data_IF_235870889715
#
_entry.id   IF_235870889715
#
_cell.length_a   1.000
_cell.length_b   1.000
_cell.length_c   1.000
_cell.angle_alpha   90.00
_cell.angle_beta   90.00
_cell.angle_gamma   90.00
#
_symmetry.space_group_name_H-M   'P 1'
#
loop_
_entity.id
_entity.type
_entity.pdbx_description
1 polymer ?
#
# COMPACT_ATOMS: atom_id res chain seq x y z
N UNK A 1 -16.20 9.21 -66.34
CA UNK A 1 -15.61 9.71 -65.06
C UNK A 1 -16.20 9.09 -64.05
N UNK A 2 -15.54 8.08 -63.10
CA UNK A 2 -16.00 7.20 -62.19
C UNK A 2 -15.75 7.66 -60.96
N UNK A 3 -16.21 8.37 -59.69
CA UNK A 3 -15.77 8.57 -58.79
C UNK A 3 -16.15 6.96 -57.71
N UNK A 4 -14.84 6.50 -57.62
CA UNK A 4 -14.14 5.94 -56.57
C UNK A 4 -14.34 6.02 -54.95
N UNK A 5 -15.80 5.50 -54.20
CA UNK A 5 -15.91 5.29 -52.95
C UNK A 5 -15.20 4.90 -52.28
N UNK A 6 -14.41 5.65 -51.44
CA UNK A 6 -12.78 4.84 -50.51
C UNK A 6 -13.83 5.17 -49.22
N UNK A 7 -14.84 3.65 -48.99
CA UNK A 7 -15.12 3.54 -47.64
C UNK A 7 -13.68 2.91 -46.44
N UNK A 8 -13.94 3.75 -45.94
CA UNK A 8 -12.78 3.71 -44.24
C UNK A 8 -13.45 3.01 -43.39
N UNK A 9 -12.75 1.48 -43.29
CA UNK A 9 -12.95 0.36 -41.96
C UNK A 9 -12.38 1.11 -40.86
N UNK A 10 -13.37 1.27 -40.23
CA UNK A 10 -12.77 2.07 -38.78
C UNK A 10 -12.86 0.47 -37.87
N UNK A 11 -11.34 0.25 -37.33
CA UNK A 11 -11.20 -0.70 -37.12
C UNK A 11 -11.70 -0.40 -35.34
N UNK A 12 -12.52 -1.36 -34.73
CA UNK A 12 -12.74 -1.24 -33.91
C UNK A 12 -12.00 -2.38 -32.76
N UNK A 13 -11.32 -1.45 -32.51
CA UNK A 13 -10.48 -2.24 -31.32
C UNK A 13 -11.25 -2.36 -29.58
N UNK A 14 -11.95 -3.27 -30.18
CA UNK A 14 -12.46 -4.17 -28.98
C UNK A 14 -11.44 -4.78 -28.08
N UNK A 15 -11.54 -4.05 -27.00
CA UNK A 15 -10.54 -4.04 -25.27
C UNK A 15 -10.95 -5.74 -25.29
N UNK A 16 -10.32 -6.87 -25.61
CA UNK A 16 -10.38 -7.94 -25.38
C UNK A 16 -9.80 -7.89 -23.72
N UNK A 17 -11.17 -9.09 -23.04
CA UNK A 17 -10.39 -9.07 -22.23
C UNK A 17 -9.10 -10.27 -21.77
N UNK A 18 -8.03 -9.95 -22.01
CA UNK A 18 -6.90 -10.97 -22.10
C UNK A 18 -7.38 -11.95 -21.17
N UNK A 19 -7.06 -12.93 -21.27
CA UNK A 19 -7.02 -14.35 -20.44
C UNK A 19 -6.19 -14.38 -19.23
N UNK A 20 -6.66 -14.59 -18.03
CA UNK A 20 -5.38 -14.42 -16.96
C UNK A 20 -4.16 -14.93 -17.16
N UNK A 21 -3.08 -14.78 -16.90
CA UNK A 21 -2.16 -15.47 -17.23
C UNK A 21 -1.54 -16.43 -16.84
N UNK A 22 -1.56 -17.83 -17.37
CA UNK A 22 -1.30 -18.92 -17.23
C UNK A 22 -0.45 -19.25 -16.18
N UNK A 23 -1.40 -19.79 -14.71
CA UNK A 23 -0.46 -20.17 -13.53
C UNK A 23 -0.61 -18.75 -12.12
N UNK A 24 -1.56 -17.95 -12.54
CA UNK A 24 -1.82 -17.09 -11.55
C UNK A 24 -2.96 -17.74 -10.70
N UNK A 25 -3.03 -18.00 -9.55
CA UNK A 25 -4.46 -18.07 -8.65
C UNK A 25 -5.33 -17.45 -8.33
N UNK A 26 -5.01 -16.27 -7.89
CA UNK A 26 -5.24 -14.91 -7.46
C UNK A 26 -5.77 -13.88 -8.80
N UNK A 27 -7.25 -13.53 -8.16
CA UNK A 27 -8.15 -12.90 -9.43
C UNK A 27 -8.11 -11.42 -8.83
N UNK A 28 -7.70 -10.63 -9.92
CA UNK A 28 -7.83 -9.17 -9.87
C UNK A 28 -9.45 -8.90 -10.67
N UNK A 29 -10.17 -7.51 -9.65
CA UNK A 29 -11.26 -6.84 -10.60
C UNK A 29 -11.11 -5.45 -10.30
N UNK A 30 -11.50 -4.31 -10.99
CA UNK A 30 -11.87 -3.32 -10.59
C UNK A 30 -13.22 -2.86 -10.14
N UNK A 31 -13.01 -2.05 -8.89
CA UNK A 31 -14.48 -2.00 -8.32
C UNK A 31 -14.00 -0.33 -8.45
N UNK A 32 -15.86 0.14 -8.49
CA UNK A 32 -15.62 1.65 -8.26
C UNK A 32 -16.85 1.69 -6.70
N UNK A 33 -16.93 2.60 -5.97
CA UNK A 33 -17.56 2.87 -4.71
C UNK A 33 -18.90 3.42 -5.45
N UNK A 34 -18.62 4.41 -6.53
CA UNK A 34 -19.94 5.29 -7.36
C UNK A 34 -20.19 5.02 -8.29
N UNK A 35 -21.39 4.49 -9.23
CA UNK A 35 -21.54 4.56 -10.01
C UNK A 35 -21.99 5.95 -10.93
N UNK A 36 -22.09 6.86 -9.97
CA UNK A 36 -22.76 8.09 -10.59
C UNK A 36 -21.83 9.11 -9.44
N UNK A 37 -21.51 10.22 -10.24
CA UNK A 37 -20.70 11.08 -10.20
C UNK A 37 -20.46 12.67 -10.27
N UNK A 38 -20.33 14.06 -9.94
CA UNK A 38 -20.59 14.91 -10.26
C UNK A 38 -19.41 15.38 -10.50
N UNK A 39 -19.49 16.70 -11.66
CA UNK A 39 -18.30 17.09 -12.19
C UNK A 39 -17.50 17.85 -10.68
N UNK A 40 -16.15 17.22 -10.53
CA UNK A 40 -14.91 18.50 -9.51
C UNK A 40 -15.24 16.71 -8.27
N UNK A 41 -16.01 15.81 -8.47
CA UNK A 41 -16.04 15.20 -7.32
C UNK A 41 -15.21 13.86 -7.12
N UNK A 42 -14.58 13.00 -6.19
CA UNK A 42 -14.16 12.01 -6.39
C UNK A 42 -14.60 11.17 -6.13
N UNK A 43 -14.20 10.19 -6.82
CA UNK A 43 -14.84 8.27 -7.47
C UNK A 43 -13.47 7.64 -6.71
N UNK A 44 -14.13 6.58 -5.63
CA UNK A 44 -13.29 5.88 -5.24
C UNK A 44 -13.08 4.53 -6.16
N UNK A 45 -11.87 4.44 -7.02
CA UNK A 45 -11.50 2.97 -7.28
C UNK A 45 -11.44 1.95 -6.19
N UNK A 46 -11.51 0.69 -6.35
CA UNK A 46 -10.61 -0.42 -5.48
C UNK A 46 -10.37 -1.25 -6.71
N UNK A 47 -9.09 -1.95 -6.48
CA UNK A 47 -8.32 -3.03 -7.36
C UNK A 47 -8.38 -3.85 -6.13
N UNK A 48 -9.59 -4.91 -6.40
CA UNK A 48 -9.86 -6.13 -5.31
C UNK A 48 -8.97 -7.07 -6.00
N UNK A 49 -7.92 -7.87 -5.10
CA UNK A 49 -7.35 -9.22 -5.42
C UNK A 49 -8.24 -10.19 -4.54
N UNK A 50 -8.47 -11.34 -4.74
CA UNK A 50 -9.16 -12.15 -4.19
C UNK A 50 -7.71 -13.32 -4.22
N UNK A 51 -7.40 -13.87 -3.05
CA UNK A 51 -6.04 -14.54 -3.64
C UNK A 51 -6.21 -15.82 -2.47
N UNK A 52 -6.33 -16.60 -3.23
CA UNK A 52 -6.60 -18.33 -2.57
C UNK A 52 -5.68 -18.83 -1.36
N UNK A 53 -5.70 -19.55 -0.81
CA UNK A 53 -5.02 -20.05 0.16
C UNK A 53 -4.15 -21.54 -0.29
N UNK A 54 -2.91 -21.02 -0.61
CA UNK A 54 -1.99 -21.08 0.33
C UNK A 54 -0.92 -19.98 -0.33
N UNK A 55 -2.14 -18.84 -0.95
CA UNK A 55 -0.99 -17.96 -1.66
C UNK A 55 -1.12 -16.79 -1.11
N UNK A 56 -0.28 -15.87 -0.92
CA UNK A 56 -0.42 -14.14 -0.93
C UNK A 56 0.63 -13.47 -1.80
N UNK A 57 -0.09 -11.72 -1.78
CA UNK A 57 1.08 -11.32 -2.38
C UNK A 57 1.13 -9.89 -1.38
N UNK A 58 1.98 -8.82 -2.07
CA UNK A 58 2.84 -7.96 -0.98
C UNK A 58 2.24 -6.63 -0.92
N UNK A 59 2.62 -6.37 0.34
CA UNK A 59 2.31 -4.63 1.00
C UNK A 59 3.43 -4.16 -0.13
N UNK A 60 2.91 -2.67 -0.08
CA UNK A 60 3.63 -1.64 -0.51
C UNK A 60 5.58 -1.54 -0.34
N UNK A 61 5.61 -1.67 0.84
CA UNK A 61 7.08 -2.55 1.41
C UNK A 61 6.46 -4.12 1.89
N UNK A 62 7.45 -4.98 1.06
CA UNK A 62 7.58 -6.77 0.81
C UNK A 62 7.95 -6.91 1.70
N UNK A 63 8.35 -6.24 2.80
CA UNK A 63 9.76 -7.30 3.53
C UNK A 63 11.20 -7.78 2.91
N UNK A 64 11.46 -9.29 3.45
CA UNK A 64 12.29 -9.62 3.16
C UNK A 64 12.13 -10.56 1.75
N UNK A 65 11.57 -10.08 0.58
CA UNK A 65 11.66 -10.63 -0.68
C UNK A 65 10.12 -10.57 -1.14
N UNK A 66 10.08 -10.33 -2.96
CA UNK A 66 8.64 -9.79 -3.43
C UNK A 66 8.80 -8.86 -4.27
N UNK A 67 7.16 -8.55 -4.41
CA UNK A 67 7.12 -7.19 -5.10
C UNK A 67 5.64 -6.40 -4.73
N UNK A 68 5.57 -5.28 -4.68
CA UNK A 68 4.14 -4.80 -4.39
C UNK A 68 3.34 -4.85 -5.80
N UNK A 69 2.03 -5.04 -5.37
CA UNK A 69 1.28 -5.11 -6.50
C UNK A 69 1.18 -3.25 -6.98
N UNK A 70 1.15 -3.32 -8.80
CA UNK A 70 1.03 -2.01 -9.11
C UNK A 70 -0.04 -1.92 -10.30
N UNK A 71 -0.22 -0.92 -10.17
CA UNK A 71 -1.37 -0.22 -11.38
C UNK A 71 -1.08 1.06 -12.44
N UNK A 72 -1.09 0.12 -13.27
CA UNK A 72 -0.74 0.99 -14.47
C UNK A 72 -2.52 1.66 -15.25
N UNK A 73 -2.59 3.00 -14.93
CA UNK A 73 -4.13 3.90 -15.61
C UNK A 73 -4.39 4.06 -16.81
N UNK A 74 -5.20 3.65 -17.62
CA UNK A 74 -5.39 4.32 -18.61
C UNK A 74 -6.97 4.81 -18.32
N UNK A 75 -7.12 6.03 -18.46
CA UNK A 75 -7.83 6.89 -17.68
C UNK A 75 -8.61 8.09 -19.05
N UNK A 76 -9.78 8.23 -19.16
CA UNK A 76 -9.94 9.27 -19.87
C UNK A 76 -10.24 10.68 -19.65
N UNK A 77 -9.90 11.63 -20.41
CA UNK A 77 -10.08 12.98 -20.16
C UNK A 77 -10.50 13.64 -19.26
N UNK A 78 -9.88 14.46 -18.27
CA UNK A 78 -10.23 14.94 -17.11
C UNK A 78 -10.36 14.14 -15.76
N UNK A 79 -10.25 13.01 -15.57
CA UNK A 79 -10.34 11.94 -14.69
C UNK A 79 -8.28 11.84 -14.21
N UNK A 80 -8.22 12.07 -12.85
CA UNK A 80 -6.84 11.73 -12.70
C UNK A 80 -6.43 10.39 -11.44
N UNK A 81 -5.55 9.78 -11.32
CA UNK A 81 -5.77 8.56 -10.39
C UNK A 81 -4.52 9.30 -9.34
N UNK A 82 -4.90 9.92 -7.80
CA UNK A 82 -4.80 9.94 -6.75
C UNK A 82 -3.08 8.77 -6.69
N UNK A 83 -2.84 8.43 -5.47
CA UNK A 83 -1.88 7.71 -4.62
C UNK A 83 -2.79 6.34 -4.46
N UNK A 84 -2.18 5.23 -4.54
CA UNK A 84 -2.38 3.84 -3.55
C UNK A 84 -2.64 4.10 -2.42
N UNK A 85 -4.16 4.24 -1.59
CA UNK A 85 -4.04 3.87 -0.15
C UNK A 85 -4.11 2.24 -0.12
N UNK A 86 -2.92 2.17 0.95
CA UNK A 86 -2.76 0.58 1.17
C UNK A 86 -3.24 0.33 2.70
N UNK A 87 -4.26 -1.04 2.74
CA UNK A 87 -4.27 -1.04 4.45
C UNK A 87 -3.35 -1.79 4.82
N UNK A 88 -3.72 -2.15 6.31
CA UNK A 88 -2.93 -2.60 6.69
C UNK A 88 -2.55 -4.36 6.36
N UNK A 89 -0.52 -4.58 6.52
CA UNK A 89 -0.44 -5.68 5.72
C UNK A 89 -0.48 -6.77 7.48
N UNK A 90 -0.15 -7.88 6.99
CA UNK A 90 0.36 -9.18 8.23
C UNK A 90 1.49 -9.59 7.95
N UNK A 91 2.30 -9.84 8.79
CA UNK A 91 3.64 -10.27 9.03
C UNK A 91 3.24 -11.52 8.38
N UNK A 92 4.25 -12.31 7.74
CA UNK A 92 4.05 -13.76 7.67
C UNK A 92 5.91 -14.10 7.13
N UNK A 93 6.32 -15.28 7.87
CA UNK A 93 7.79 -15.49 7.91
C UNK A 93 7.70 -16.48 7.28
N UNK A 94 8.35 -16.38 5.69
CA UNK A 94 8.80 -16.76 4.87
C UNK A 94 10.46 -17.64 4.95
N UNK A 95 11.36 -18.51 4.19
CA UNK A 95 12.79 -18.93 4.05
C UNK A 95 13.20 -17.72 5.26
N UNK A 96 13.19 -17.68 6.54
CA UNK A 96 13.93 -16.87 7.71
C UNK A 96 14.07 -15.63 7.94
N UNK A 97 12.85 -14.96 6.51
CA UNK A 97 12.76 -13.39 6.61
C UNK A 97 11.55 -13.58 6.77
N UNK A 98 11.06 -11.96 7.02
CA UNK A 98 9.68 -11.72 7.29
C UNK A 98 9.05 -10.43 6.29
N UNK A 99 8.12 -10.95 5.56
CA UNK A 99 7.70 -10.62 4.26
C UNK A 99 6.33 -9.85 4.88
N UNK A 100 5.77 -8.48 4.37
CA UNK A 100 4.63 -8.12 4.70
C UNK A 100 3.31 -8.35 3.46
N UNK A 101 2.44 -9.05 3.88
CA UNK A 101 1.82 -9.52 3.01
C UNK A 101 -0.05 -9.30 2.61
N UNK A 102 -1.04 -9.83 1.75
CA UNK A 102 -1.70 -9.80 2.04
C UNK A 102 -2.20 -10.93 1.70
N UNK A 103 -3.40 -11.79 2.62
CA UNK A 103 -3.85 -13.06 2.58
C UNK A 103 -5.33 -12.88 2.27
N UNK A 104 -5.94 -14.01 1.25
CA UNK A 104 -7.65 -14.18 0.98
C UNK A 104 -7.84 -13.31 0.08
N UNK A 105 -7.97 -11.72 0.40
CA UNK A 105 -8.29 -10.79 -0.29
C UNK A 105 -7.75 -9.30 0.19
N UNK A 106 -7.44 -8.28 -0.43
CA UNK A 106 -6.96 -7.09 -0.05
C UNK A 106 -8.17 -6.00 -1.32
N UNK A 107 -8.49 -4.93 -0.71
CA UNK A 107 -8.92 -3.76 -1.71
C UNK A 107 -7.92 -2.86 -1.87
N UNK A 108 -6.98 -2.35 -2.42
CA UNK A 108 -6.31 -1.72 -2.49
C UNK A 108 -7.12 -0.01 -3.57
N UNK A 109 -7.26 0.71 -2.56
CA UNK A 109 -7.92 1.82 -2.90
C UNK A 109 -7.57 3.24 -3.47
N UNK A 110 -7.98 3.64 -4.39
CA UNK A 110 -7.57 4.53 -5.49
C UNK A 110 -8.69 6.07 -5.42
N UNK A 111 -8.12 7.53 -4.94
CA UNK A 111 -9.16 8.40 -5.65
C UNK A 111 -9.00 8.49 -6.77
N UNK A 112 -9.72 8.79 -7.45
CA UNK A 112 -9.77 9.10 -9.11
C UNK A 112 -11.05 10.62 -8.79
N UNK A 113 -9.70 12.05 -8.94
CA UNK A 113 -10.66 13.45 -9.26
C UNK A 113 -10.81 13.34 -10.55
N UNK A 114 -12.28 13.94 -10.51
CA UNK A 114 -12.88 14.19 -11.50
C UNK A 114 -12.62 15.83 -11.97
N UNK A 115 -12.50 16.60 -13.41
CA UNK A 115 -12.29 17.61 -13.75
C UNK A 115 -13.45 18.59 -13.56
N UNK A 116 -13.97 19.62 -13.20
CA UNK A 116 -14.60 20.45 -12.06
C UNK A 116 -15.39 20.66 -13.40
N UNK A 117 -14.67 20.71 -15.02
CA UNK A 117 -15.47 21.24 -16.60
C UNK A 117 -15.82 19.94 -17.04
N UNK A 118 -15.84 18.75 -16.15
CA UNK A 118 -15.79 17.27 -17.16
C UNK A 118 -17.62 17.15 -17.38
N UNK A 119 -17.45 17.05 -18.68
CA UNK A 119 -19.06 16.98 -19.30
C UNK A 119 -19.76 15.96 -18.96
N UNK A 120 -21.34 15.67 -18.59
CA UNK A 120 -22.22 14.76 -18.47
C UNK A 120 -21.53 13.72 -19.56
N UNK A 121 -22.28 12.23 -19.04
CA UNK A 121 -22.28 11.03 -19.98
C UNK A 121 -20.58 9.69 -19.21
N UNK A 122 -21.11 8.87 -19.71
CA UNK A 122 -20.67 7.74 -19.71
C UNK A 122 -18.83 7.84 -19.11
N UNK A 123 -18.28 7.57 -17.98
CA UNK A 123 -17.06 7.03 -18.80
C UNK A 123 -16.48 5.75 -18.24
N UNK A 124 -15.57 5.31 -18.82
CA UNK A 124 -14.87 4.07 -18.44
C UNK A 124 -13.17 4.05 -17.64
N UNK A 125 -13.16 3.75 -16.99
CA UNK A 125 -11.31 3.92 -16.27
C UNK A 125 -10.95 2.51 -16.65
N UNK A 126 -9.73 2.32 -16.81
CA UNK A 126 -8.93 0.81 -16.99
C UNK A 126 -7.72 1.13 -16.22
N UNK A 127 -7.21 0.04 -16.30
CA UNK A 127 -5.77 -0.26 -15.64
C UNK A 127 -5.15 -1.25 -15.91
N UNK A 128 -4.12 -0.97 -16.24
CA UNK A 128 -3.06 -2.80 -16.04
C UNK A 128 -2.67 -2.88 -14.60
N UNK A 129 -3.26 -4.38 -13.89
CA UNK A 129 -2.69 -4.49 -12.83
C UNK A 129 -1.62 -5.26 -12.21
N UNK A 130 -0.47 -5.62 -12.09
CA UNK A 130 0.10 -6.14 -11.59
C UNK A 130 0.84 -6.76 -10.60
N UNK A 131 0.90 -8.11 -10.30
CA UNK A 131 1.52 -8.42 -8.50
C UNK A 131 2.20 -9.50 -8.90
N UNK A 132 3.13 -9.98 -8.22
CA UNK A 132 3.48 -11.24 -7.46
C UNK A 132 3.02 -12.24 -6.52
N UNK A 133 2.30 -13.33 -6.75
CA UNK A 133 1.86 -13.87 -5.74
C UNK A 133 2.55 -15.26 -5.20
N UNK A 134 2.77 -15.72 -4.23
CA UNK A 134 3.40 -16.47 -3.47
C UNK A 134 3.15 -17.37 -2.57
N UNK A 135 3.50 -18.61 -2.46
CA UNK A 135 3.38 -19.43 -1.69
C UNK A 135 5.15 -19.64 -0.98
N UNK A 136 5.30 -20.84 0.16
CA UNK A 136 6.40 -21.00 0.87
C UNK A 136 7.19 -21.78 0.00
N UNK A 137 7.04 -22.02 -0.93
CA UNK A 137 7.56 -23.00 -2.40
C UNK A 137 8.07 -22.00 -3.58
N UNK A 138 6.91 -21.37 -4.08
CA UNK A 138 7.04 -20.57 -5.43
C UNK A 138 5.99 -19.44 -5.39
N UNK A 139 6.55 -18.34 -6.20
CA UNK A 139 6.45 -17.16 -6.75
C UNK A 139 5.74 -16.87 -8.17
N UNK A 140 4.36 -16.65 -8.75
CA UNK A 140 3.93 -16.19 -9.91
C UNK A 140 3.70 -14.96 -9.98
N UNK A 141 4.30 -14.32 -11.18
CA UNK A 141 4.02 -12.85 -11.73
C UNK A 141 2.46 -13.17 -12.21
N UNK A 142 1.47 -12.17 -11.54
CA UNK A 142 0.14 -11.63 -12.45
C UNK A 142 0.44 -10.82 -13.09
N UNK A 143 -0.97 -10.49 -14.48
CA UNK A 143 -1.00 -9.48 -14.56
C UNK A 143 -2.41 -9.35 -15.61
N UNK A 144 -3.59 -8.42 -14.80
CA UNK A 144 -4.38 -8.57 -15.62
C UNK A 144 -4.96 -7.09 -16.08
N UNK A 145 -5.47 -6.79 -17.37
CA UNK A 145 -6.59 -5.60 -17.52
C UNK A 145 -8.12 -5.73 -17.22
N UNK A 146 -8.25 -4.52 -16.55
CA UNK A 146 -9.58 -4.13 -15.80
C UNK A 146 -9.83 -3.31 -15.94
N UNK A 147 -11.21 -2.86 -16.21
CA UNK A 147 -12.43 -1.84 -16.33
C UNK A 147 -13.26 -1.66 -15.85
N UNK A 148 -13.79 -0.72 -15.38
CA UNK A 148 -14.91 0.23 -15.07
C UNK A 148 -15.38 1.19 -15.11
N UNK A 149 -17.00 1.80 -15.33
CA UNK A 149 -17.78 2.80 -15.86
C UNK A 149 -18.53 2.82 -14.59
N UNK A 150 -18.65 4.61 -15.08
CA UNK A 150 -19.55 5.07 -14.39
C UNK A 150 -19.85 6.20 -14.87
N UNK A 151 -21.06 7.32 -14.46
CA UNK A 151 -21.77 8.39 -14.75
C UNK A 151 -20.73 9.43 -14.62
N UNK A 152 -20.94 10.45 -15.28
CA UNK A 152 -20.60 11.53 -15.05
C UNK A 152 -22.15 12.39 -14.83
N UNK A 153 -22.75 13.08 -14.00
CA UNK A 153 -24.15 13.41 -13.94
C UNK A 153 -24.56 14.59 -12.83
N UNK A 154 -25.54 14.71 -12.71
CA UNK A 154 -25.76 15.74 -11.43
C UNK A 154 -26.06 15.17 -10.38
N UNK A 155 -25.85 13.98 -10.17
CA UNK A 155 -26.30 13.25 -9.08
C UNK A 155 -24.84 12.42 -8.53
N UNK A 156 -24.69 11.98 -6.93
CA UNK A 156 -23.68 11.10 -6.99
C UNK A 156 -24.66 9.89 -6.30
N UNK A 157 -24.30 8.87 -7.04
CA UNK A 157 -25.33 7.25 -6.69
C UNK A 157 -24.33 6.51 -6.19
N UNK A 158 -24.00 5.76 -5.01
CA UNK A 158 -22.99 4.98 -4.57
C UNK A 158 -23.59 3.20 -5.51
N UNK A 159 -22.63 2.42 -5.82
CA UNK A 159 -22.57 1.36 -6.41
C UNK A 159 -23.08 0.28 -5.26
N UNK A 160 -22.99 -0.82 -6.24
CA UNK A 160 -23.13 -2.41 -4.84
C UNK A 160 -22.12 -2.62 -4.68
N UNK A 161 -21.05 -2.16 -4.55
CA UNK A 161 -20.04 -2.25 -3.88
C UNK A 161 -19.82 -1.71 -2.75
N UNK A 162 -20.11 -0.36 -2.28
CA UNK A 162 -19.85 0.61 -1.28
C UNK A 162 -19.79 0.03 -0.15
N UNK A 163 -20.42 -1.68 0.17
CA UNK A 163 -19.84 -2.04 1.86
C UNK A 163 -18.60 -2.54 2.03
N UNK A 164 -17.89 -2.84 0.70
CA UNK A 164 -16.83 -3.53 0.28
C UNK A 164 -15.99 -2.40 0.75
N UNK A 165 -16.04 -1.35 0.20
CA UNK A 165 -15.14 -0.02 0.18
C UNK A 165 -15.00 0.86 1.63
N UNK A 166 -16.34 0.36 2.53
CA UNK A 166 -16.96 1.11 3.69
C UNK A 166 -15.72 -0.08 4.69
N UNK A 167 -15.44 -1.37 4.41
CA UNK A 167 -15.11 -2.45 5.31
C UNK A 167 -13.59 -2.32 4.75
N UNK A 168 -12.82 -1.74 3.67
CA UNK A 168 -11.72 -1.85 3.64
C UNK A 168 -10.40 -0.10 3.93
N UNK A 169 -11.54 0.90 3.95
CA UNK A 169 -11.16 2.25 4.29
C UNK A 169 -11.46 2.13 6.05
N UNK A 170 -12.18 1.50 6.22
CA UNK A 170 -11.92 1.16 8.40
C UNK A 170 -10.54 0.43 8.45
N UNK A 171 -9.87 0.06 7.75
CA UNK A 171 -8.85 -0.82 7.61
C UNK A 171 -7.05 -0.15 7.12
N UNK A 172 -7.81 1.42 6.79
CA UNK A 172 -6.25 1.91 6.25
C UNK A 172 -6.29 2.87 7.69
N UNK A 173 -4.68 3.07 7.87
CA UNK A 173 -4.15 4.11 8.87
C UNK A 173 -4.61 4.99 8.81
N UNK A 174 -5.07 5.75 10.18
CA UNK A 174 -5.01 7.06 10.61
C UNK A 174 -3.85 8.02 10.60
N UNK A 175 -4.04 8.76 10.96
CA UNK A 175 -2.92 9.89 10.87
C UNK A 175 -2.37 9.90 13.22
N UNK A 176 -1.05 9.79 13.57
CA UNK A 176 -0.69 9.97 14.96
C UNK A 176 0.13 11.43 14.27
N UNK A 177 0.26 11.90 15.65
CA UNK A 177 1.55 13.02 15.79
C UNK A 177 2.87 11.86 15.59
N UNK A 178 3.65 12.55 15.29
CA UNK A 178 5.44 11.87 14.85
C UNK A 178 5.93 11.61 16.37
N UNK A 179 6.30 10.53 16.06
CA UNK A 179 7.21 9.83 17.49
C UNK A 179 8.57 10.90 17.24
N UNK A 180 9.31 10.35 18.73
CA UNK A 180 10.88 10.63 18.17
C UNK A 180 11.39 9.20 18.72
N UNK A 181 12.70 9.31 17.91
CA UNK A 181 13.50 7.84 17.56
C UNK A 181 14.87 8.64 18.01
N UNK A 182 15.80 7.32 18.26
CA UNK A 182 17.28 7.78 18.59
C UNK A 182 18.25 6.41 17.89
N UNK A 183 19.19 7.05 17.07
CA UNK A 183 20.29 6.00 17.14
C UNK A 183 20.73 5.30 18.14
N UNK A 184 20.44 4.30 18.50
CA UNK A 184 21.27 3.44 19.91
C UNK A 184 22.73 2.87 19.25
N UNK A 185 23.66 2.65 19.83
CA UNK A 185 25.22 2.99 20.21
C UNK A 185 25.69 2.94 18.61
N UNK A 186 27.19 2.50 18.62
CA UNK A 186 27.42 2.68 17.56
C UNK A 186 27.35 1.78 16.20
N UNK A 187 27.88 2.46 15.02
CA UNK A 187 27.20 1.78 14.14
C UNK A 187 28.15 0.23 13.42
N UNK A 188 27.05 -0.56 13.68
CA UNK A 188 28.12 -2.16 13.56
C UNK A 188 28.34 -2.27 11.95
N UNK A 189 29.78 -3.00 11.76
CA UNK A 189 30.26 -3.32 10.31
C UNK A 189 29.88 -2.08 9.56
N UNK A 190 30.16 -1.09 9.81
CA UNK A 190 29.85 -0.05 9.19
C UNK A 190 28.64 0.17 7.97
N UNK A 191 27.63 -0.98 8.32
CA UNK A 191 26.17 -0.73 7.54
C UNK A 191 24.72 -0.80 8.39
N UNK A 192 25.20 -0.86 9.88
CA UNK A 192 24.39 -1.29 10.37
C UNK A 192 23.72 -0.23 11.48
N UNK A 193 22.96 0.31 11.82
CA UNK A 193 22.81 0.87 13.06
C UNK A 193 21.28 0.91 13.73
N UNK A 194 20.81 0.58 15.07
CA UNK A 194 19.67 0.34 15.94
C UNK A 194 19.08 1.54 15.73
N UNK A 195 17.90 1.38 15.52
CA UNK A 195 16.76 2.68 15.43
C UNK A 195 16.19 1.99 17.17
N UNK A 196 15.58 3.19 17.63
CA UNK A 196 15.15 3.42 18.88
C UNK A 196 13.94 4.00 18.92
N UNK A 197 12.75 3.69 19.30
CA UNK A 197 11.56 4.66 19.51
C UNK A 197 11.17 4.32 20.81
N UNK A 198 9.97 4.78 21.52
CA UNK A 198 8.93 4.87 22.38
C UNK A 198 7.71 5.04 22.40
N UNK A 199 7.02 4.01 22.05
CA UNK A 199 5.10 4.19 21.87
C UNK A 199 4.68 4.01 23.36
N UNK A 200 4.13 5.65 23.55
CA UNK A 200 3.12 5.30 24.83
C UNK A 200 1.88 4.36 24.84
N UNK A 201 1.82 4.10 25.73
CA UNK A 201 0.56 2.74 25.96
C UNK A 201 -0.29 3.44 27.59
N UNK A 202 -1.54 3.22 27.21
CA UNK A 202 -2.81 3.60 28.47
C UNK A 202 -3.14 2.39 28.62
N UNK A 203 -2.51 1.27 28.12
CA UNK A 203 -2.11 -0.11 28.76
C UNK A 203 -1.23 -1.25 28.31
N UNK A 204 -0.88 -1.91 29.55
CA UNK A 204 0.72 -2.46 29.43
C UNK A 204 0.43 -3.47 29.06
N UNK A 205 -0.76 -4.10 28.20
CA UNK A 205 -0.57 -5.47 27.45
C UNK A 205 -1.01 -5.23 26.09
N UNK A 206 -1.13 -3.95 25.52
CA UNK A 206 -1.19 -3.43 24.15
C UNK A 206 0.04 -3.81 23.43
N UNK A 207 -0.41 -4.67 22.16
CA UNK A 207 0.34 -5.23 21.13
C UNK A 207 0.84 -3.76 20.55
N UNK A 208 1.85 -3.65 19.96
CA UNK A 208 2.55 -2.42 19.73
C UNK A 208 3.53 -3.15 18.49
N UNK A 209 3.15 -2.88 16.56
CA UNK A 209 4.00 -3.55 15.56
C UNK A 209 3.98 -2.10 14.63
N UNK A 210 5.31 -2.26 14.30
CA UNK A 210 5.77 -1.15 13.08
C UNK A 210 5.93 -2.07 12.23
N UNK A 211 5.29 -1.04 10.83
CA UNK A 211 5.39 -1.70 9.47
C UNK A 211 6.65 -0.50 8.49
N UNK A 212 7.88 -0.14 8.74
CA UNK A 212 8.21 0.76 7.78
C UNK A 212 7.50 0.89 6.40
N UNK A 213 7.96 1.77 6.14
CA UNK A 213 7.59 2.30 4.33
C UNK A 213 9.21 1.74 3.49
N UNK A 214 9.06 2.04 2.32
CA UNK A 214 10.53 1.71 1.53
C UNK A 214 11.11 3.02 1.61
N UNK A 215 12.37 3.38 1.76
CA UNK A 215 13.03 4.51 1.79
C UNK A 215 12.78 4.82 -0.56
N UNK A 216 12.19 5.93 -0.46
CA UNK A 216 11.73 6.55 -2.08
C UNK A 216 13.27 6.86 -2.68
N UNK A 217 14.43 6.63 -2.13
CA UNK A 217 15.36 6.66 -2.49
C UNK A 217 16.42 5.41 -2.62
N UNK A 218 15.91 4.57 -1.40
CA UNK A 218 16.69 2.91 -1.39
C UNK A 218 18.29 3.21 -0.71
N UNK A 219 18.06 4.46 -0.43
CA UNK A 219 19.65 4.90 0.60
C UNK A 219 19.45 4.05 1.78
N UNK A 220 18.66 3.56 3.03
CA UNK A 220 18.33 2.47 3.57
C UNK A 220 17.55 1.44 3.65
N UNK A 221 17.01 0.60 4.46
CA UNK A 221 16.25 -0.45 4.57
C UNK A 221 16.09 -0.54 6.08
N UNK A 222 14.63 -0.75 7.01
CA UNK A 222 14.38 -0.84 7.96
C UNK A 222 14.03 -2.26 8.10
N UNK A 223 14.69 -3.36 8.89
CA UNK A 223 14.55 -4.76 9.30
C UNK A 223 13.17 -4.84 9.61
N UNK A 224 12.51 -5.92 9.27
CA UNK A 224 11.50 -6.27 10.04
C UNK A 224 11.27 -7.09 10.85
N UNK A 225 12.70 -7.39 11.23
CA UNK A 225 12.66 -8.08 12.76
C UNK A 225 12.76 -6.99 13.91
N UNK A 226 12.41 -7.24 14.99
CA UNK A 226 12.09 -5.99 16.44
C UNK A 226 12.60 -6.86 17.23
N UNK A 227 13.28 -5.76 18.06
CA UNK A 227 13.24 -6.22 19.49
C UNK A 227 12.34 -5.49 20.05
N UNK A 228 11.57 -5.96 21.41
CA UNK A 228 10.30 -5.38 21.93
C UNK A 228 10.77 -5.60 23.11
N UNK A 229 10.87 -4.64 23.50
CA UNK A 229 11.24 -4.32 25.54
C UNK A 229 9.64 -3.47 25.94
N UNK A 230 8.89 -4.21 27.04
CA UNK A 230 7.86 -3.69 27.08
C UNK A 230 8.16 -2.82 28.79
N UNK A 231 7.81 -0.97 28.97
CA UNK A 231 7.96 -0.56 30.12
C UNK A 231 6.49 -0.58 30.69
N UNK A 232 6.48 0.23 31.87
CA UNK A 232 5.41 0.24 32.69
C UNK A 232 4.18 0.71 31.73
N UNK A 233 4.46 2.24 30.82
CA UNK A 233 3.75 2.95 30.66
C UNK A 233 4.50 3.05 28.70
N UNK A 234 4.76 2.17 28.13
CA UNK A 234 5.02 2.23 26.88
C UNK A 234 5.94 0.96 26.33
N UNK A 235 5.94 0.88 25.43
CA UNK A 235 6.67 0.04 24.43
C UNK A 235 8.01 0.57 23.92
N UNK A 236 8.91 0.01 23.83
CA UNK A 236 10.12 0.52 23.52
C UNK A 236 10.60 -0.90 22.15
N UNK A 237 11.01 -0.38 20.90
CA UNK A 237 10.88 -0.73 19.93
C UNK A 237 12.44 -1.00 19.20
N UNK A 238 13.29 -1.99 19.14
CA UNK A 238 13.92 -1.42 18.35
C UNK A 238 14.47 -2.73 17.11
N UNK A 239 14.57 -1.26 15.45
CA UNK A 239 14.91 -2.14 14.73
C UNK A 239 16.23 -1.88 14.01
N UNK A 240 16.83 -2.68 13.40
CA UNK A 240 18.03 -3.04 12.75
C UNK A 240 18.02 -1.99 11.09
N UNK A 241 18.93 -1.07 11.12
CA UNK A 241 18.45 -0.18 9.91
C UNK A 241 19.74 -0.47 9.20
N UNK A 242 19.70 -0.99 8.10
CA UNK A 242 20.74 -1.02 7.05
C UNK A 242 21.08 0.32 6.11
N UNK A 243 22.09 1.13 6.05
CA UNK A 243 22.52 2.00 5.28
C UNK A 243 23.41 1.52 4.14
N UNK A 244 23.07 2.02 3.06
CA UNK A 244 23.91 2.16 1.67
C UNK A 244 24.63 3.53 1.82
N UNK A 245 26.27 3.33 1.68
CA UNK A 245 26.46 4.60 1.61
C UNK A 245 27.01 5.65 3.03
N UNK A 246 26.59 4.87 4.20
CA UNK A 246 26.46 5.88 5.46
C UNK A 246 25.55 6.60 5.75
N UNK A 247 24.88 6.78 5.08
CA UNK A 247 23.65 8.06 5.27
C UNK A 247 22.61 7.64 6.20
N UNK A 248 22.59 8.23 7.56
CA UNK A 248 21.74 7.52 8.55
C UNK A 248 20.61 8.93 7.95
N UNK A 249 19.23 8.43 7.85
CA UNK A 249 17.98 9.11 7.42
C UNK A 249 17.66 9.82 8.62
N UNK A 250 17.20 11.17 8.88
CA UNK A 250 16.49 12.19 9.77
C UNK A 250 15.23 11.62 10.08
N UNK A 251 14.56 11.15 9.38
CA UNK A 251 13.42 10.25 9.54
C UNK A 251 13.05 8.85 9.22
N UNK A 252 11.70 8.05 9.80
CA UNK A 252 11.52 7.08 8.81
C UNK A 252 10.02 6.96 9.21
N UNK A 253 9.27 6.80 8.24
CA UNK A 253 8.06 6.77 7.68
C UNK A 253 7.31 5.48 8.00
N UNK A 254 6.22 4.96 8.52
CA UNK A 254 5.96 3.52 8.48
C UNK A 254 4.44 3.96 8.82
N UNK A 255 3.93 2.52 9.18
CA UNK A 255 2.17 2.56 10.19
C UNK A 255 2.88 1.69 11.35
N UNK A 256 2.05 2.27 12.32
CA UNK A 256 2.81 2.08 13.52
C UNK A 256 0.95 1.60 14.01
N UNK A 257 0.93 -0.12 14.47
CA UNK A 257 -0.20 -1.01 14.97
C UNK A 257 0.05 -0.71 16.79
N UNK A 258 -1.15 0.02 16.84
CA UNK A 258 -1.41 -0.17 18.70
C UNK A 258 -2.92 -0.75 18.41
N UNK A 259 -2.42 -1.94 19.74
CA UNK A 259 -3.99 -2.78 19.31
C UNK A 259 -4.89 -3.31 18.22
N UNK A 260 -5.91 -2.69 18.14
CA UNK A 260 -6.56 -2.95 16.75
C UNK A 260 -7.31 -1.78 16.54
N UNK A 261 -5.79 -0.83 16.66
CA UNK A 261 -5.76 0.18 15.49
C UNK A 261 -4.51 0.40 14.85
N UNK A 262 -4.67 1.27 13.55
CA UNK A 262 -3.56 1.58 13.02
C UNK A 262 -2.93 3.16 12.68
N UNK A 263 -2.17 3.80 12.45
CA UNK A 263 -1.57 4.72 12.15
C UNK A 263 -0.79 5.05 11.30
N UNK A 264 -0.51 6.11 10.38
CA UNK A 264 0.94 6.48 9.77
C UNK A 264 1.62 7.57 10.71
N UNK A 265 2.77 7.09 10.80
CA UNK A 265 3.61 7.57 11.57
C UNK A 265 4.71 8.14 10.90
N UNK A 266 5.52 9.30 11.64
CA UNK A 266 7.15 9.46 11.28
C UNK A 266 7.90 9.15 12.38
N UNK A 267 8.49 8.66 12.23
CA UNK A 267 9.81 9.04 13.80
C UNK A 267 10.67 9.98 13.27
N UNK A 268 10.59 10.95 13.85
CA UNK A 268 11.71 11.76 13.90
C UNK A 268 13.01 11.43 14.67
N UNK A 269 14.01 11.38 13.78
CA UNK A 269 15.66 10.74 14.67
C UNK A 269 16.52 11.40 15.04
N UNK A 270 16.70 11.74 16.31
CA UNK A 270 17.64 12.78 16.60
C UNK A 270 19.15 12.08 16.54
N UNK A 271 20.36 12.48 16.50
CA UNK A 271 21.42 11.92 17.35
C UNK A 271 21.16 11.80 18.95
N UNK A 272 21.47 10.65 19.06
CA UNK A 272 21.84 10.43 20.60
C UNK A 272 22.94 10.83 20.70
N UNK A 273 22.81 11.70 21.74
CA UNK A 273 23.79 12.48 23.16
C UNK A 273 24.17 10.83 23.58
N UNK A 274 25.21 10.71 24.09
CA UNK A 274 24.85 8.95 24.96
C UNK A 274 24.47 8.92 26.54
N UNK A 275 23.62 7.84 26.11
CA UNK A 275 22.84 7.86 27.19
C UNK A 275 23.20 7.61 28.38
N UNK A 276 23.53 8.28 29.05
CA UNK A 276 23.42 8.29 30.63
C UNK A 276 21.74 7.46 31.69
N UNK A 277 21.70 6.47 30.96
CA UNK A 277 20.31 5.81 32.07
C UNK A 277 21.29 5.42 33.33
N UNK A 278 20.99 6.60 34.36
CA UNK A 278 21.29 5.61 35.69
C UNK A 278 20.28 5.01 36.06
N UNK A 279 20.95 3.85 36.41
CA UNK A 279 19.49 2.98 36.97
C UNK A 279 18.86 3.52 38.07
N UNK A 280 17.83 3.69 37.72
CA UNK A 280 16.78 4.02 39.24
C UNK A 280 16.77 2.88 39.96
N UNK A 281 17.44 3.82 41.20
CA UNK A 281 17.38 2.60 42.97
C UNK A 281 16.42 2.79 43.79
#
# INVERSE_FOLDING_TARGET
MSLGLVALLALEVRAQNLPDQPGTKSKATLRLEQVSARPGDTVWAGVHLVIPAPWHTYWVNHGGGGEAPSVKWQLPRGVTAGKIHWPLPKKHKSFGSIAYVYEHEVLLLVPLELAKDLKPGQREVRAVVKWLECTDETCVPGEKHVAAKFEVGAARVAGGDAALFTKWRAQLPGVMPDLKADWAGPVADNFWRPLVFRVPLKESKTEVEFFPYLDPKDEFTVQADVEVELGKSFVKLTHQVESVGKKWPPQVAGVLRVGGKSYEVVLKVGESVGSTDKPDS
#
